data_IF_240238127962
#
_entry.id   IF_240238127962
#
_cell.length_a   1.000
_cell.length_b   1.000
_cell.length_c   1.000
_cell.angle_alpha   90.00
_cell.angle_beta   90.00
_cell.angle_gamma   90.00
#
_symmetry.space_group_name_H-M   'P 1'
#
loop_
_entity.id
_entity.type
_entity.pdbx_description
1 polymer ?
#
# COMPACT_ATOMS: atom_id res chain seq x y z
N UNK A 1 13.50 21.16 -61.05
CA UNK A 1 14.60 19.74 -61.01
C UNK A 1 15.28 19.65 -59.82
N UNK A 2 14.61 18.73 -58.73
CA UNK A 2 15.52 18.18 -58.00
C UNK A 2 14.32 17.66 -56.79
N UNK A 3 13.59 16.46 -57.41
CA UNK A 3 13.20 15.18 -56.39
C UNK A 3 14.47 15.04 -55.40
N UNK A 4 14.64 15.44 -54.66
CA UNK A 4 15.42 14.86 -53.72
C UNK A 4 14.98 13.54 -52.96
N UNK A 5 15.70 12.27 -53.57
CA UNK A 5 14.71 11.32 -53.05
C UNK A 5 14.52 10.47 -51.93
N UNK A 6 13.48 10.65 -51.10
CA UNK A 6 12.89 10.15 -49.89
C UNK A 6 14.05 9.17 -49.07
N UNK A 7 14.77 8.61 -50.25
CA UNK A 7 16.11 7.44 -49.55
C UNK A 7 17.33 8.21 -49.21
N UNK A 8 17.53 9.18 -50.22
CA UNK A 8 18.11 10.28 -49.80
C UNK A 8 18.62 10.82 -48.59
N UNK A 9 17.23 11.77 -48.07
CA UNK A 9 17.11 11.93 -47.01
C UNK A 9 17.38 10.84 -45.65
N UNK A 10 16.41 9.79 -45.99
CA UNK A 10 16.78 8.54 -45.57
C UNK A 10 18.63 8.19 -45.05
N UNK A 11 19.37 8.58 -45.72
CA UNK A 11 20.46 7.89 -45.94
C UNK A 11 21.61 8.84 -44.99
N UNK A 12 20.47 10.42 -45.09
CA UNK A 12 22.17 11.83 -44.54
C UNK A 12 21.50 11.42 -43.24
N UNK A 13 20.42 11.13 -42.77
CA UNK A 13 19.95 10.34 -41.00
C UNK A 13 20.48 9.58 -40.48
N UNK A 14 20.74 8.43 -41.54
CA UNK A 14 21.63 7.57 -40.76
C UNK A 14 23.40 7.95 -40.32
N UNK A 15 23.70 8.91 -40.97
CA UNK A 15 25.37 9.12 -41.21
C UNK A 15 25.39 10.42 -40.18
N UNK A 16 24.48 10.02 -38.86
CA UNK A 16 24.94 11.66 -38.07
C UNK A 16 24.54 10.72 -36.67
N UNK A 17 24.66 9.39 -37.17
CA UNK A 17 23.84 8.53 -35.90
C UNK A 17 25.18 8.93 -34.65
N UNK A 18 26.47 8.68 -34.83
CA UNK A 18 27.19 8.57 -33.92
C UNK A 18 27.33 10.04 -32.73
N UNK A 19 26.76 11.18 -32.51
CA UNK A 19 26.55 12.28 -32.09
C UNK A 19 25.09 12.30 -31.46
N UNK A 20 23.64 11.19 -32.15
CA UNK A 20 22.48 11.46 -31.49
C UNK A 20 22.58 10.11 -30.52
N UNK A 21 23.17 9.19 -30.57
CA UNK A 21 23.25 8.19 -30.15
C UNK A 21 22.71 7.95 -28.69
N UNK A 22 24.09 9.07 -28.30
CA UNK A 22 23.89 9.25 -26.00
C UNK A 22 22.66 10.05 -26.11
N UNK A 23 22.39 10.61 -26.12
CA UNK A 23 20.43 11.58 -25.97
C UNK A 23 19.83 10.56 -26.38
N UNK A 24 19.44 9.47 -27.31
CA UNK A 24 18.84 9.15 -27.56
C UNK A 24 18.61 7.73 -26.37
N UNK A 25 19.64 7.30 -26.23
CA UNK A 25 20.46 6.01 -25.23
C UNK A 25 19.67 6.91 -23.98
N UNK A 26 20.14 8.36 -23.14
CA UNK A 26 19.65 8.88 -22.22
C UNK A 26 18.19 8.91 -21.91
N UNK A 27 17.58 9.60 -23.05
CA UNK A 27 16.01 9.79 -23.25
C UNK A 27 15.70 8.09 -22.69
N UNK A 28 15.58 7.18 -23.37
CA UNK A 28 14.96 5.72 -23.35
C UNK A 28 15.45 4.97 -22.20
N UNK A 29 16.33 5.25 -21.60
CA UNK A 29 17.31 4.83 -20.16
C UNK A 29 16.46 5.44 -19.29
N UNK A 30 16.21 7.08 -19.43
CA UNK A 30 15.17 7.84 -18.10
C UNK A 30 14.24 6.85 -18.59
N UNK A 31 13.23 7.20 -18.99
CA UNK A 31 12.29 6.63 -19.51
C UNK A 31 11.96 5.54 -18.97
N UNK A 32 12.95 4.80 -19.21
CA UNK A 32 12.42 3.14 -18.64
C UNK A 32 12.26 3.15 -17.47
N UNK A 33 13.33 3.67 -16.75
CA UNK A 33 14.07 3.78 -15.68
C UNK A 33 12.58 4.22 -14.74
N UNK A 34 11.67 5.72 -15.33
CA UNK A 34 10.81 6.04 -14.99
C UNK A 34 9.69 4.96 -15.02
N UNK A 35 9.50 4.45 -16.28
CA UNK A 35 8.14 3.89 -16.26
C UNK A 35 7.90 2.62 -15.19
N UNK A 36 9.05 2.16 -15.02
CA UNK A 36 9.50 1.07 -14.03
C UNK A 36 9.53 1.32 -12.67
N UNK A 37 10.04 2.31 -12.43
CA UNK A 37 9.60 2.80 -10.98
C UNK A 37 7.90 3.07 -10.08
N UNK A 38 7.30 3.41 -11.77
CA UNK A 38 5.92 4.26 -11.53
C UNK A 38 5.07 2.43 -11.42
N UNK A 39 5.50 1.52 -11.97
CA UNK A 39 4.81 0.23 -12.49
C UNK A 39 4.90 -0.09 -10.86
N UNK A 40 6.16 -0.68 -10.60
CA UNK A 40 6.79 -1.19 -9.59
C UNK A 40 5.78 -0.81 -7.88
N UNK A 41 5.78 0.60 -7.91
CA UNK A 41 5.11 1.39 -7.12
C UNK A 41 3.26 1.27 -6.99
N UNK A 42 3.17 1.59 -8.31
CA UNK A 42 1.68 1.52 -8.15
C UNK A 42 0.94 -0.26 -8.05
N UNK A 43 1.87 -1.18 -8.61
CA UNK A 43 2.00 -2.35 -8.13
C UNK A 43 2.25 -2.90 -6.40
N UNK A 44 2.61 -2.39 -6.05
CA UNK A 44 3.19 -2.11 -4.56
C UNK A 44 1.76 -1.36 -3.35
N UNK A 45 1.03 -0.51 -4.08
CA UNK A 45 0.12 0.44 -3.83
C UNK A 45 -1.11 -0.59 -3.65
N UNK A 46 -1.32 -0.99 -4.66
CA UNK A 46 -2.41 -2.04 -5.02
C UNK A 46 -2.38 -3.11 -4.31
N UNK A 47 -1.15 -3.82 -4.51
CA UNK A 47 -1.24 -5.06 -3.58
C UNK A 47 -1.08 -4.63 -2.35
N UNK A 48 -0.54 -3.84 -1.43
CA UNK A 48 -1.25 -3.40 -0.23
C UNK A 48 -2.37 -2.70 0.39
N UNK A 49 -3.27 -2.56 -1.07
CA UNK A 49 -4.48 -2.02 -0.32
C UNK A 49 -5.26 -3.17 -0.12
N UNK A 50 -5.45 -3.87 -1.11
CA UNK A 50 -5.82 -5.58 -1.07
C UNK A 50 -6.04 -6.51 0.57
N UNK A 51 -4.67 -6.60 0.57
CA UNK A 51 -4.31 -7.03 1.95
C UNK A 51 -5.01 -6.06 3.22
N UNK A 52 -4.59 -4.76 3.13
CA UNK A 52 -5.72 -3.74 3.85
C UNK A 52 -6.80 -3.92 4.22
N UNK A 53 -7.84 -4.23 3.18
CA UNK A 53 -8.93 -4.29 2.71
C UNK A 53 -9.49 -5.48 3.75
N UNK A 54 -8.78 -6.65 3.46
CA UNK A 54 -9.08 -7.76 3.88
C UNK A 54 -8.84 -7.90 6.15
N UNK A 55 -7.61 -6.96 5.93
CA UNK A 55 -7.82 -6.63 7.66
C UNK A 55 -8.04 -5.76 8.22
N UNK A 56 -8.94 -4.77 6.95
CA UNK A 56 -9.43 -3.21 7.65
C UNK A 56 -10.06 -3.56 8.85
N UNK A 57 -10.99 -5.17 9.35
CA UNK A 57 -11.38 -4.73 10.05
C UNK A 57 -11.29 -5.06 11.64
N UNK A 58 -10.04 -5.50 11.73
CA UNK A 58 -9.01 -5.28 13.18
C UNK A 58 -8.67 -3.95 12.98
N UNK A 59 -8.26 -3.09 12.41
CA UNK A 59 -8.55 -1.45 12.86
C UNK A 59 -10.11 -0.89 13.24
N UNK A 60 -11.34 -1.73 13.35
CA UNK A 60 -11.97 -0.90 14.04
C UNK A 60 -12.01 -0.71 15.25
N UNK A 61 -12.40 0.91 15.61
CA UNK A 61 -12.14 1.63 16.53
C UNK A 61 -13.35 1.55 17.50
N UNK A 62 -14.81 1.09 16.85
CA UNK A 62 -16.15 1.06 17.34
C UNK A 62 -16.46 2.85 18.22
N UNK A 63 -17.67 2.56 18.64
CA UNK A 63 -17.78 3.40 19.14
C UNK A 63 -17.44 3.45 21.00
N UNK A 64 -17.50 4.48 21.51
CA UNK A 64 -17.02 4.92 22.85
C UNK A 64 -17.97 3.84 24.05
N UNK A 65 -17.51 2.47 24.53
CA UNK A 65 -18.51 1.76 25.60
C UNK A 65 -19.30 2.07 27.15
N UNK A 66 -18.85 3.28 26.95
CA UNK A 66 -19.10 4.27 28.17
C UNK A 66 -19.39 5.65 27.72
N UNK A 67 -20.86 5.75 28.37
CA UNK A 67 -20.94 7.52 28.47
C UNK A 67 -20.27 8.55 29.71
N UNK A 68 -20.32 9.23 29.25
CA UNK A 68 -19.50 10.61 30.29
C UNK A 68 -20.32 11.49 30.47
N UNK A 69 -21.24 11.64 31.88
CA UNK A 69 -21.82 12.77 31.23
C UNK A 69 -20.84 13.77 31.96
N UNK A 70 -21.51 15.13 31.24
CA UNK A 70 -21.29 16.14 30.76
C UNK A 70 -21.71 17.32 32.34
N UNK A 71 -21.02 18.09 32.62
CA UNK A 71 -20.87 18.91 33.51
C UNK A 71 -21.79 20.22 33.05
N UNK A 72 -22.63 21.19 33.70
CA UNK A 72 -22.87 22.18 33.01
C UNK A 72 -22.84 23.22 32.32
N UNK A 73 -21.54 23.25 32.03
CA UNK A 73 -20.38 23.93 31.19
C UNK A 73 -20.17 23.33 29.87
N UNK A 74 -20.72 22.03 29.74
CA UNK A 74 -21.01 21.16 28.06
C UNK A 74 -19.14 20.56 27.99
N UNK A 75 -18.55 20.83 28.63
CA UNK A 75 -17.20 20.37 28.39
C UNK A 75 -16.02 19.69 29.36
N UNK A 76 -16.37 20.26 30.69
CA UNK A 76 -16.24 19.19 31.91
C UNK A 76 -16.98 18.15 31.91
N UNK A 77 -16.17 16.77 32.35
CA UNK A 77 -17.12 15.65 32.91
C UNK A 77 -17.26 15.72 34.20
N UNK A 78 -19.22 15.10 34.25
CA UNK A 78 -19.65 15.28 35.51
C UNK A 78 -20.07 13.89 36.12
N UNK A 79 -18.83 13.80 37.09
CA UNK A 79 -19.18 11.89 37.23
C UNK A 79 -18.74 11.01 36.95
N UNK A 80 -19.11 9.67 37.76
CA UNK A 80 -18.49 8.69 37.24
C UNK A 80 -18.71 7.81 35.67
N UNK A 81 -17.65 7.46 34.59
CA UNK A 81 -18.82 6.96 33.70
C UNK A 81 -19.36 5.60 33.52
N UNK A 82 -20.60 5.99 32.88
CA UNK A 82 -21.83 5.03 33.15
C UNK A 82 -21.64 4.43 31.88
N UNK A 83 -21.60 3.17 32.31
CA UNK A 83 -21.66 1.80 31.04
C UNK A 83 -22.92 1.88 30.37
N UNK A 84 -22.77 1.87 28.79
CA UNK A 84 -23.71 1.62 28.00
C UNK A 84 -24.06 -0.12 27.93
N UNK A 85 -24.96 -0.66 28.36
CA UNK A 85 -25.67 -1.94 27.91
C UNK A 85 -24.99 -2.67 26.90
N UNK A 86 -24.54 -3.72 27.02
CA UNK A 86 -24.57 -4.85 25.97
C UNK A 86 -25.86 -5.30 25.45
N UNK A 87 -25.83 -5.19 24.06
CA UNK A 87 -27.11 -5.47 23.63
C UNK A 87 -26.82 -6.99 22.30
N UNK A 88 -27.69 -7.52 21.60
CA UNK A 88 -27.83 -8.33 20.62
C UNK A 88 -26.93 -7.65 19.19
N UNK A 89 -27.24 -6.10 19.06
CA UNK A 89 -26.67 -5.59 17.92
C UNK A 89 -25.21 -5.66 18.30
N UNK A 90 -24.65 -5.67 19.42
CA UNK A 90 -23.46 -5.18 19.82
C UNK A 90 -22.39 -6.02 20.44
N UNK A 91 -21.35 -5.95 20.30
CA UNK A 91 -19.98 -6.74 20.84
C UNK A 91 -19.25 -5.55 21.35
N UNK A 92 -18.97 -5.88 22.78
CA UNK A 92 -16.90 -5.25 23.09
C UNK A 92 -15.92 -5.74 22.64
N UNK A 93 -15.47 -5.16 22.20
CA UNK A 93 -13.48 -5.59 21.42
C UNK A 93 -12.99 -4.64 22.42
N UNK A 94 -11.89 -5.43 22.14
CA UNK A 94 -10.32 -4.35 23.22
C UNK A 94 -9.53 -4.75 22.19
N UNK A 95 -8.42 -3.87 22.20
CA UNK A 95 -7.34 -4.44 21.30
C UNK A 95 -6.23 -4.43 22.73
N UNK A 96 -5.59 -6.02 22.62
CA UNK A 96 -4.54 -6.48 23.61
C UNK A 96 -3.37 -5.98 22.97
N UNK A 97 -2.15 -5.17 23.54
CA UNK A 97 -1.38 -5.02 23.38
C UNK A 97 -0.21 -6.74 23.67
N UNK A 98 -0.18 -6.89 22.60
CA UNK A 98 0.93 -8.29 22.95
C UNK A 98 1.64 -8.54 21.84
N UNK A 99 2.62 -9.39 22.20
CA UNK A 99 4.25 -9.33 21.63
C UNK A 99 4.38 -10.64 22.35
N UNK A 100 5.23 -11.76 21.42
CA UNK A 100 5.87 -12.81 21.18
C UNK A 100 7.01 -12.35 21.09
N UNK A 101 8.20 -12.62 21.51
CA UNK A 101 9.83 -12.20 21.08
C UNK A 101 9.63 -10.78 20.07
N UNK A 102 10.14 -11.29 19.05
CA UNK A 102 10.02 -9.76 18.50
C UNK A 102 9.09 -9.88 17.30
N UNK A 103 7.85 -10.08 17.50
CA UNK A 103 6.51 -10.30 16.42
C UNK A 103 5.54 -10.21 17.19
N UNK A 104 5.17 -8.86 16.62
CA UNK A 104 3.61 -8.24 17.98
C UNK A 104 2.94 -9.11 16.84
N UNK A 105 1.63 -9.69 17.77
CA UNK A 105 0.20 -10.13 17.79
C UNK A 105 -0.80 -9.26 17.60
N UNK A 106 -1.49 -9.39 16.52
CA UNK A 106 -2.55 -8.18 16.36
C UNK A 106 -3.81 -9.76 17.68
N UNK A 107 -4.51 -8.95 19.10
CA UNK A 107 -4.78 -9.47 19.49
C UNK A 107 -6.41 -9.02 19.64
N UNK A 108 -7.10 -9.53 19.49
CA UNK A 108 -9.32 -8.74 19.89
C UNK A 108 -9.40 -9.43 21.12
N UNK A 109 -9.73 -8.99 22.29
CA UNK A 109 -10.61 -9.56 22.95
C UNK A 109 -12.07 -9.41 22.98
N UNK A 110 -13.08 -9.99 22.83
CA UNK A 110 -14.28 -9.99 22.69
C UNK A 110 -15.41 -9.97 23.76
N UNK A 111 -16.18 -9.79 24.12
CA UNK A 111 -17.00 -10.37 24.84
C UNK A 111 -18.53 -9.66 23.95
N UNK A 112 -19.53 -10.39 24.33
CA UNK A 112 -20.88 -10.67 23.26
C UNK A 112 -21.99 -11.47 23.97
N UNK A 113 -23.18 -11.20 23.94
CA UNK A 113 -24.18 -12.13 24.46
C UNK A 113 -24.38 -12.79 23.84
N UNK A 114 -25.22 -14.22 24.52
CA UNK A 114 -25.72 -15.72 24.04
C UNK A 114 -26.45 -15.72 22.61
N UNK A 115 -26.57 -14.05 22.21
CA UNK A 115 -27.49 -14.16 21.33
C UNK A 115 -26.92 -13.00 20.24
N UNK A 116 -26.24 -12.34 20.56
CA UNK A 116 -25.36 -11.57 19.70
C UNK A 116 -25.42 -12.29 17.91
N UNK A 117 -25.91 -11.02 17.20
CA UNK A 117 -25.91 -11.21 15.83
C UNK A 117 -24.76 -10.84 14.99
N UNK A 118 -24.04 -9.76 15.99
CA UNK A 118 -22.34 -9.71 14.95
C UNK A 118 -21.52 -10.77 14.60
N UNK A 119 -21.47 -10.46 13.14
CA UNK A 119 -20.33 -11.48 12.28
C UNK A 119 -18.96 -10.65 12.46
N UNK A 120 -18.05 -11.38 13.13
CA UNK A 120 -16.41 -11.24 13.12
C UNK A 120 -16.05 -11.85 11.75
N UNK A 121 -15.18 -10.61 10.73
CA UNK A 121 -14.88 -11.54 9.69
C UNK A 121 -13.54 -12.32 9.95
N UNK A 122 -14.25 -13.48 9.24
CA UNK A 122 -13.63 -14.75 9.11
C UNK A 122 -13.50 -15.71 9.93
N UNK A 123 -14.25 -15.22 11.20
CA UNK A 123 -14.15 -16.25 12.60
C UNK A 123 -15.77 -16.62 12.46
N UNK A 124 -16.84 -15.62 12.32
CA UNK A 124 -18.60 -15.75 12.51
C UNK A 124 -18.78 -15.53 13.70
N UNK A 125 -19.50 -15.77 14.49
CA UNK A 125 -20.03 -16.03 16.19
C UNK A 125 -18.99 -15.15 16.72
N UNK A 126 -19.04 -14.50 18.03
CA UNK A 126 -18.18 -13.92 18.84
C UNK A 126 -17.67 -15.61 19.59
N UNK A 127 -16.24 -15.51 19.95
CA UNK A 127 -15.46 -16.72 20.91
C UNK A 127 -16.57 -16.91 22.54
N UNK A 128 -16.81 -18.11 22.87
CA UNK A 128 -17.24 -18.29 24.52
C UNK A 128 -15.88 -17.49 25.38
N UNK A 129 -16.33 -17.24 26.33
CA UNK A 129 -15.07 -17.22 27.26
C UNK A 129 -14.74 -17.99 27.62
N UNK A 130 -13.08 -17.86 27.59
CA UNK A 130 -11.83 -18.46 27.84
C UNK A 130 -11.42 -19.34 26.84
N UNK A 131 -12.11 -19.43 25.24
CA UNK A 131 -11.78 -20.24 24.24
C UNK A 131 -11.41 -18.59 22.89
N UNK A 132 -10.30 -19.24 22.32
CA UNK A 132 -10.19 -18.20 21.20
C UNK A 132 -9.75 -18.75 19.64
N UNK A 133 -10.02 -18.03 18.72
CA UNK A 133 -9.89 -18.33 17.27
C UNK A 133 -8.17 -17.96 16.79
N UNK A 134 -7.54 -18.28 16.08
CA UNK A 134 -6.49 -18.17 15.82
C UNK A 134 -6.12 -18.26 13.90
N UNK A 135 -5.23 -17.31 13.93
CA UNK A 135 -4.50 -17.22 12.00
C UNK A 135 -3.81 -18.61 12.24
N UNK A 136 -4.04 -18.88 10.76
CA UNK A 136 -3.19 -20.38 10.65
C UNK A 136 -1.57 -20.53 10.89
N UNK A 137 -0.76 -18.85 10.60
CA UNK A 137 0.44 -19.23 11.16
C UNK A 137 0.99 -19.01 12.92
N UNK A 138 -0.75 -18.05 12.83
CA UNK A 138 -0.57 -17.70 14.75
C UNK A 138 -0.71 -19.45 15.74
N UNK A 139 -1.46 -20.20 14.76
CA UNK A 139 -1.80 -21.89 15.37
C UNK A 139 -0.52 -21.70 15.38
N UNK A 140 0.05 -22.94 14.34
CA UNK A 140 1.39 -23.16 13.87
C UNK A 140 2.26 -22.48 14.82
N UNK A 141 2.44 -21.34 15.24
CA UNK A 141 3.47 -20.47 16.67
C UNK A 141 3.33 -21.05 17.81
N UNK A 142 1.88 -21.10 18.39
CA UNK A 142 1.15 -21.67 19.54
C UNK A 142 1.69 -23.38 19.40
N UNK A 143 1.46 -23.94 18.43
CA UNK A 143 1.84 -25.42 18.59
C UNK A 143 3.42 -25.62 18.60
N UNK A 144 3.74 -24.65 17.99
CA UNK A 144 5.65 -25.13 18.02
C UNK A 144 5.77 -24.67 19.26
N UNK A 145 5.50 -23.74 20.22
CA UNK A 145 5.63 -23.06 21.20
C UNK A 145 5.48 -23.88 22.49
N UNK A 146 6.52 -23.92 23.49
CA UNK A 146 6.16 -24.44 24.68
C UNK A 146 4.55 -23.81 25.05
N UNK A 147 3.77 -24.63 25.81
CA UNK A 147 2.23 -23.79 26.10
C UNK A 147 2.13 -22.82 26.90
N UNK A 148 3.27 -22.67 28.56
CA UNK A 148 3.56 -22.15 29.18
C UNK A 148 4.18 -20.67 29.20
N UNK A 149 4.88 -20.68 27.70
CA UNK A 149 5.25 -19.66 26.85
C UNK A 149 4.32 -18.70 26.12
N UNK A 150 3.25 -18.91 25.80
CA UNK A 150 2.66 -18.85 24.70
C UNK A 150 1.24 -19.59 24.50
N UNK A 151 0.53 -20.55 24.63
CA UNK A 151 -0.25 -20.71 24.10
C UNK A 151 -1.39 -20.87 25.36
N UNK A 152 -1.11 -20.99 26.58
CA UNK A 152 -1.78 -20.44 28.28
C UNK A 152 -2.60 -19.21 27.87
N UNK A 153 -1.84 -18.00 27.92
CA UNK A 153 -2.42 -17.01 27.60
C UNK A 153 -4.03 -16.62 26.94
N UNK A 154 -4.27 -17.60 25.67
CA UNK A 154 -5.59 -17.43 25.26
C UNK A 154 -6.73 -18.52 25.63
N UNK A 155 -6.19 -19.44 26.18
CA UNK A 155 -7.28 -20.30 26.87
C UNK A 155 -7.34 -21.71 25.81
N UNK A 156 -8.68 -22.32 25.10
CA UNK A 156 -8.70 -23.16 24.29
C UNK A 156 -9.03 -22.68 23.30
N UNK A 157 -8.01 -23.38 22.23
CA UNK A 157 -8.76 -23.13 20.82
C UNK A 157 -10.07 -23.80 20.62
N UNK A 158 -10.50 -22.73 19.58
CA UNK A 158 -12.06 -22.58 18.98
C UNK A 158 -11.92 -23.23 17.42
N UNK A 159 -11.07 -22.48 16.92
CA UNK A 159 -10.42 -22.13 15.48
C UNK A 159 -10.29 -21.58 14.53
N UNK A 160 -10.10 -22.00 13.52
CA UNK A 160 -8.72 -21.21 12.64
C UNK A 160 -9.58 -19.75 11.93
N UNK A 161 -8.75 -18.70 11.71
CA UNK A 161 -9.60 -17.51 11.43
C UNK A 161 -9.34 -17.65 9.55
N UNK A 162 -10.47 -17.23 9.31
CA UNK A 162 -9.91 -17.53 7.72
C UNK A 162 -9.26 -16.95 6.92
N UNK A 163 -8.21 -16.95 5.91
CA UNK A 163 -7.31 -16.52 5.39
C UNK A 163 -7.99 -15.01 4.54
N UNK A 164 -9.43 -15.02 4.39
CA UNK A 164 -10.24 -13.77 3.26
C UNK A 164 -9.99 -12.70 4.31
N UNK A 165 -10.01 -12.88 5.80
CA UNK A 165 -10.24 -11.88 6.66
C UNK A 165 -8.60 -11.70 7.33
N UNK A 166 -7.93 -12.06 6.96
CA UNK A 166 -6.43 -11.70 6.80
C UNK A 166 -5.38 -10.82 6.01
N UNK A 167 -4.54 -10.36 6.27
CA UNK A 167 -3.65 -9.06 5.39
C UNK A 167 -2.88 -10.26 4.66
N UNK A 168 -2.02 -11.42 5.51
CA UNK A 168 -1.17 -12.14 4.72
C UNK A 168 -1.28 -13.82 5.27
N UNK A 169 -0.60 -14.54 4.57
CA UNK A 169 -0.65 -16.04 5.75
C UNK A 169 0.23 -15.76 6.69
N UNK A 170 0.77 -15.22 7.19
CA UNK A 170 2.46 -14.79 8.22
C UNK A 170 1.75 -14.04 9.22
N UNK A 171 0.13 -13.40 9.07
CA UNK A 171 -0.30 -12.99 9.98
C UNK A 171 -0.41 -13.51 11.27
N UNK A 172 -0.11 -12.86 12.52
CA UNK A 172 -0.15 -13.24 13.54
C UNK A 172 -1.60 -12.75 14.45
N UNK A 173 -3.07 -13.32 14.48
CA UNK A 173 -3.96 -12.62 14.82
C UNK A 173 -4.61 -14.00 15.76
N UNK A 174 -5.23 -13.55 16.73
CA UNK A 174 -5.91 -14.46 17.68
C UNK A 174 -7.24 -13.33 17.47
N UNK A 175 -8.34 -13.96 18.16
CA UNK A 175 -9.64 -13.13 18.62
C UNK A 175 -10.37 -14.36 19.91
N UNK A 176 -9.90 -13.36 21.27
CA UNK A 176 -10.19 -14.57 22.36
C UNK A 176 -11.89 -14.26 23.04
N UNK A 177 -12.29 -14.91 23.33
CA UNK A 177 -13.45 -14.86 24.11
C UNK A 177 -13.35 -14.29 25.39
N UNK A 178 -13.80 -13.19 26.40
CA UNK A 178 -13.87 -13.20 27.30
C UNK A 178 -14.94 -12.72 28.08
N UNK A 179 -15.24 -12.22 29.31
CA UNK A 179 -16.17 -11.56 29.76
C UNK A 179 -16.46 -10.01 29.95
N UNK A 180 -17.76 -9.82 30.17
CA UNK A 180 -17.94 -8.49 29.66
C UNK A 180 -17.26 -7.70 31.23
N UNK A 181 -17.22 -8.55 31.77
CA UNK A 181 -16.69 -7.48 33.35
C UNK A 181 -14.97 -7.10 33.06
N UNK A 182 -14.31 -8.11 32.30
CA UNK A 182 -13.14 -8.16 32.17
C UNK A 182 -12.67 -6.95 31.42
N UNK A 183 -13.43 -6.95 30.45
CA UNK A 183 -13.06 -6.34 29.56
C UNK A 183 -13.91 -4.41 30.06
N UNK A 184 -14.74 -4.14 30.89
CA UNK A 184 -15.28 -3.58 31.58
C UNK A 184 -14.51 -2.79 32.88
N UNK A 185 -13.37 -3.40 32.82
CA UNK A 185 -12.33 -3.12 33.86
C UNK A 185 -11.25 -1.77 33.57
N UNK A 186 -11.13 -1.12 34.43
CA UNK A 186 -10.45 0.39 34.13
C UNK A 186 -9.33 0.59 33.41
N UNK A 187 -8.50 -0.46 33.10
CA UNK A 187 -7.49 -0.28 31.91
C UNK A 187 -7.57 -1.02 30.63
N UNK A 188 -9.07 -1.23 30.24
CA UNK A 188 -9.26 -1.48 29.29
C UNK A 188 -9.80 -0.46 28.29
N UNK A 189 -9.25 -0.49 26.79
CA UNK A 189 -9.64 0.47 25.49
C UNK A 189 -10.88 0.06 25.15
N UNK A 190 -11.69 -0.74 26.12
CA UNK A 190 -12.55 -1.16 25.46
C UNK A 190 -13.89 -0.53 24.19
N UNK A 191 -13.94 -0.60 22.93
CA UNK A 191 -15.03 -0.27 22.36
C UNK A 191 -16.67 -1.09 22.01
N UNK A 192 -17.50 -0.44 21.59
CA UNK A 192 -18.82 -1.00 21.48
C UNK A 192 -18.69 -1.19 19.67
N UNK A 193 -18.67 -1.96 19.16
CA UNK A 193 -19.05 -2.37 18.00
C UNK A 193 -19.82 -3.58 17.71
N UNK A 194 -20.49 -2.66 16.81
CA UNK A 194 -22.19 -3.09 15.70
C UNK A 194 -22.01 -3.73 14.56
N UNK A 195 -20.93 -3.08 13.62
CA UNK A 195 -20.19 -3.77 12.62
C UNK A 195 -19.09 -3.72 12.38
N UNK A 196 -18.59 -4.27 11.62
CA UNK A 196 -16.83 -4.11 11.22
C UNK A 196 -16.45 -3.38 9.95
N UNK A 197 -15.82 -2.11 10.06
CA UNK A 197 -15.67 -1.42 8.75
C UNK A 197 -14.40 -2.48 7.78
N UNK A 198 -15.09 -2.12 6.60
CA UNK A 198 -14.28 -2.57 5.48
C UNK A 198 -13.33 -1.27 5.07
N UNK A 199 -13.15 -0.42 5.27
CA UNK A 199 -12.58 0.74 4.90
C UNK A 199 -11.21 1.21 5.90
N UNK A 200 -9.81 0.18 5.29
CA UNK A 200 -8.69 0.09 5.48
C UNK A 200 -7.44 1.46 6.56
N UNK A 201 -8.12 2.58 6.32
CA UNK A 201 -7.80 3.59 5.92
C UNK A 201 -8.45 4.79 7.31
N UNK A 202 -9.86 4.23 7.23
CA UNK A 202 -10.80 4.96 8.43
C UNK A 202 -10.77 6.56 8.18
N UNK A 203 -10.74 7.34 9.46
CA UNK A 203 -10.44 8.57 9.53
C UNK A 203 -9.33 9.12 9.02
N UNK A 204 -8.57 8.16 9.11
CA UNK A 204 -7.22 8.51 8.77
C UNK A 204 -6.92 8.56 6.96
N UNK A 205 -7.73 8.23 6.42
CA UNK A 205 -7.00 7.86 4.77
C UNK A 205 -6.82 9.74 4.04
N UNK A 206 -7.41 10.29 4.33
CA UNK A 206 -6.74 11.39 4.03
C UNK A 206 -5.43 12.05 4.40
N UNK A 207 -4.81 11.31 5.62
CA UNK A 207 -3.62 11.88 6.04
C UNK A 207 -2.86 10.55 4.97
N UNK A 208 -3.05 9.36 4.71
CA UNK A 208 -2.80 8.22 3.97
C UNK A 208 -2.35 8.77 2.55
N UNK A 209 -3.81 8.80 2.12
CA UNK A 209 -3.61 9.82 0.29
C UNK A 209 -2.52 11.01 0.10
N UNK A 210 -2.76 11.79 1.44
CA UNK A 210 -1.46 12.94 1.05
C UNK A 210 0.09 12.30 1.30
N UNK A 211 0.10 11.08 2.05
CA UNK A 211 1.57 10.88 1.79
C UNK A 211 1.95 9.87 0.41
N UNK A 212 1.01 9.32 0.47
CA UNK A 212 1.20 8.83 -1.32
C UNK A 212 1.20 9.43 -1.72
N UNK A 213 0.87 10.62 -2.19
CA UNK A 213 0.91 12.00 -3.11
C UNK A 213 2.18 12.57 -3.13
N UNK A 214 2.47 12.46 -1.90
CA UNK A 214 3.98 13.36 -1.31
C UNK A 214 4.70 12.57 -1.76
N UNK A 215 4.61 10.85 -1.68
CA UNK A 215 5.84 10.24 -2.34
C UNK A 215 5.75 9.79 -3.71
N UNK A 216 5.08 9.55 -3.94
CA UNK A 216 4.64 10.10 -5.35
C UNK A 216 5.72 11.34 -6.19
N UNK A 217 5.17 12.51 -5.58
CA UNK A 217 5.81 13.52 -6.32
C UNK A 217 7.38 13.27 -6.13
N UNK A 218 7.84 13.10 -4.82
CA UNK A 218 9.37 12.70 -4.15
C UNK A 218 10.22 12.20 -5.07
N UNK A 219 8.91 11.12 -5.66
CA UNK A 219 10.23 10.07 -6.63
C UNK A 219 9.66 10.49 -8.12
N UNK A 220 8.69 11.55 -8.28
CA UNK A 220 8.93 11.78 -9.66
C UNK A 220 9.68 13.00 -10.50
N UNK A 221 10.18 13.85 -9.28
CA UNK A 221 10.83 14.80 -9.25
C UNK A 221 12.59 14.47 -9.47
N UNK A 222 12.84 13.76 -9.09
CA UNK A 222 14.15 12.88 -9.68
C UNK A 222 14.21 12.32 -10.92
N UNK A 223 12.81 11.80 -11.65
CA UNK A 223 12.70 11.08 -12.73
C UNK A 223 12.65 12.36 -13.85
N UNK A 224 12.31 13.39 -13.67
CA UNK A 224 11.79 14.36 -14.40
C UNK A 224 13.41 15.31 -15.20
N UNK A 225 14.11 15.28 -13.67
CA UNK A 225 15.37 16.09 -13.63
C UNK A 225 16.27 15.54 -14.14
N UNK A 226 15.95 13.81 -14.24
CA UNK A 226 16.90 12.83 -15.06
C UNK A 226 16.83 13.28 -16.41
N UNK A 227 15.41 12.65 -16.92
CA UNK A 227 15.45 13.15 -18.62
C UNK A 227 15.74 14.91 -18.43
N UNK A 228 15.38 15.79 -17.69
CA UNK A 228 15.85 17.43 -18.15
C UNK A 228 17.24 17.36 -18.24
N UNK A 229 18.12 16.77 -17.26
CA UNK A 229 19.31 17.28 -17.99
C UNK A 229 20.00 16.01 -18.97
N UNK A 230 19.33 14.91 -18.91
CA UNK A 230 19.56 14.32 -19.87
C UNK A 230 19.58 14.88 -21.73
N UNK A 231 18.62 15.69 -22.20
CA UNK A 231 17.64 15.95 -22.81
C UNK A 231 18.83 17.84 -23.35
N UNK A 232 18.84 18.20 -22.02
CA UNK A 232 19.60 19.75 -22.00
C UNK A 232 21.26 19.31 -22.91
N UNK A 233 21.97 18.04 -22.59
CA UNK A 233 23.05 17.84 -22.86
C UNK A 233 23.24 17.63 -24.26
N UNK A 234 21.86 17.43 -24.84
CA UNK A 234 22.02 17.03 -26.41
C UNK A 234 21.12 18.31 -27.01
N UNK A 235 20.93 19.28 -26.35
CA UNK A 235 20.37 20.93 -26.94
C UNK A 235 21.43 21.82 -27.63
N UNK A 236 22.94 21.67 -26.54
CA UNK A 236 24.16 22.78 -26.92
C UNK A 236 24.69 22.14 -28.05
N UNK A 237 24.77 20.74 -28.66
CA UNK A 237 25.46 20.05 -30.00
C UNK A 237 24.26 20.97 -31.25
N UNK A 238 22.97 21.44 -30.98
CA UNK A 238 21.95 21.26 -32.08
C UNK A 238 22.37 22.45 -32.40
N UNK A 239 22.39 23.72 -31.29
CA UNK A 239 22.66 25.31 -31.55
C UNK A 239 23.15 25.29 -32.75
N UNK A 240 24.45 25.02 -33.05
CA UNK A 240 25.54 25.13 -34.04
C UNK A 240 25.10 24.62 -35.26
N UNK A 241 24.57 23.56 -35.31
CA UNK A 241 23.97 22.89 -36.65
C UNK A 241 22.88 23.47 -37.07
N UNK A 242 21.90 24.19 -36.53
CA UNK A 242 20.73 25.08 -36.64
C UNK A 242 21.14 26.47 -37.38
N UNK A 243 22.17 26.41 -36.54
CA UNK A 243 22.77 28.06 -37.54
C UNK A 243 23.07 28.00 -38.92
N UNK A 244 23.48 26.60 -39.02
CA UNK A 244 24.07 26.73 -40.30
C UNK A 244 22.67 26.53 -41.39
N UNK A 245 21.97 25.68 -41.15
CA UNK A 245 20.67 25.57 -41.82
C UNK A 245 19.58 26.69 -41.99
N UNK A 246 19.37 27.18 -40.91
CA UNK A 246 19.02 28.92 -40.98
C UNK A 246 19.35 29.66 -42.58
N UNK A 247 20.72 29.15 -42.44
CA UNK A 247 21.27 29.98 -42.88
C UNK A 247 20.82 29.86 -44.81
N UNK A 248 20.43 28.47 -45.04
CA UNK A 248 20.12 28.03 -46.12
C UNK A 248 18.38 27.77 -46.73
N UNK A 249 17.49 28.60 -45.68
CA UNK A 249 16.55 28.72 -45.76
C UNK A 249 15.63 27.12 -45.45
N UNK A 250 15.65 26.21 -44.12
CA UNK A 250 15.19 24.90 -44.22
C UNK A 250 13.91 25.78 -43.52
N UNK A 251 12.44 25.08 -43.71
CA UNK A 251 11.42 25.41 -43.23
C UNK A 251 11.54 25.20 -41.90
N UNK A 252 10.97 25.80 -40.59
CA UNK A 252 10.99 24.96 -38.75
C UNK A 252 9.87 23.91 -39.03
N UNK A 253 9.08 23.64 -39.55
CA UNK A 253 7.89 23.25 -39.47
C UNK A 253 8.05 21.43 -39.55
N UNK A 254 9.19 21.04 -40.53
CA UNK A 254 9.00 20.06 -40.83
C UNK A 254 10.69 19.32 -39.94
N UNK A 255 11.20 20.11 -39.69
CA UNK A 255 11.93 19.55 -38.65
C UNK A 255 11.56 19.85 -36.85
N UNK A 256 10.62 20.01 -36.41
CA UNK A 256 9.83 19.53 -35.64
C UNK A 256 9.08 18.59 -35.50
N UNK A 257 8.54 18.28 -36.61
CA UNK A 257 7.40 16.87 -37.03
C UNK A 257 8.59 15.78 -36.97
N UNK A 258 10.01 15.58 -37.49
CA UNK A 258 10.84 14.58 -37.34
C UNK A 258 11.27 14.64 -35.82
N UNK A 259 11.72 15.61 -35.15
CA UNK A 259 11.83 15.70 -33.41
C UNK A 259 10.90 14.97 -32.93
N UNK A 260 9.44 14.86 -33.44
CA UNK A 260 8.58 14.72 -32.19
C UNK A 260 8.81 13.20 -32.70
N UNK A 261 8.79 13.05 -34.18
CA UNK A 261 8.48 11.86 -34.02
C UNK A 261 9.67 10.70 -33.75
N UNK A 262 10.64 11.43 -33.65
CA UNK A 262 11.81 10.69 -32.97
C UNK A 262 11.95 10.35 -31.23
N UNK A 263 11.92 11.44 -30.96
CA UNK A 263 11.08 11.32 -29.49
C UNK A 263 10.05 10.42 -28.96
N UNK A 264 9.18 10.75 -29.78
CA UNK A 264 7.83 9.34 -29.72
C UNK A 264 8.42 8.03 -29.54
N UNK A 265 8.97 7.37 -30.48
CA UNK A 265 9.99 6.06 -31.19
C UNK A 265 10.82 5.82 -29.66
N UNK A 266 11.52 6.89 -29.20
CA UNK A 266 12.45 6.27 -28.33
C UNK A 266 11.39 6.33 -26.76
N UNK A 267 10.36 7.31 -26.52
CA UNK A 267 9.61 7.05 -25.19
C UNK A 267 8.84 5.80 -25.19
N UNK A 268 8.54 5.24 -26.21
CA UNK A 268 7.74 4.30 -26.66
C UNK A 268 8.55 3.20 -26.31
N UNK A 269 10.12 2.98 -26.83
CA UNK A 269 10.72 2.20 -26.63
C UNK A 269 11.52 1.78 -24.84
N UNK A 270 11.53 2.99 -24.77
CA UNK A 270 11.99 3.15 -22.98
C UNK A 270 10.57 2.73 -22.45
N UNK A 271 9.29 3.00 -22.59
CA UNK A 271 8.41 2.59 -21.39
C UNK A 271 8.47 0.74 -21.66
N UNK A 272 8.39 0.37 -22.94
CA UNK A 272 8.29 -1.06 -23.31
C UNK A 272 9.45 -1.57 -22.78
N UNK A 273 10.48 -1.02 -22.36
CA UNK A 273 12.08 -1.25 -21.76
C UNK A 273 11.77 -1.44 -20.31
N UNK A 274 10.91 -0.37 -19.73
CA UNK A 274 10.83 -0.12 -18.09
C UNK A 274 9.47 -1.18 -17.93
N UNK A 275 8.54 -1.48 -18.83
CA UNK A 275 7.43 -2.87 -18.43
C UNK A 275 7.98 -4.17 -18.21
N UNK A 276 9.32 -4.08 -19.18
CA UNK A 276 9.77 -5.05 -18.94
C UNK A 276 10.71 -5.79 -17.81
N UNK A 277 11.17 -4.28 -17.56
CA UNK A 277 11.83 -4.44 -16.11
C UNK A 277 11.47 -4.35 -15.25
N UNK A 278 10.09 -3.72 -15.04
CA UNK A 278 8.97 -3.79 -13.63
C UNK A 278 8.74 -5.57 -14.00
N UNK A 279 8.31 -5.71 -14.83
CA UNK A 279 8.02 -7.60 -15.00
C UNK A 279 8.71 -8.41 -14.02
N UNK A 280 10.63 -7.86 -14.45
CA UNK A 280 11.42 -8.83 -14.34
C UNK A 280 11.72 -8.46 -12.33
N UNK A 281 11.74 -7.07 -12.08
CA UNK A 281 11.88 -6.95 -10.71
C UNK A 281 10.83 -7.02 -9.87
N UNK A 282 9.51 -7.47 -10.13
CA UNK A 282 8.56 -7.93 -9.16
C UNK A 282 8.99 -8.98 -8.49
N UNK A 283 9.24 -9.95 -8.86
CA UNK A 283 9.17 -11.50 -7.78
C UNK A 283 10.65 -10.88 -6.76
N UNK A 284 11.68 -10.22 -6.98
CA UNK A 284 12.69 -9.38 -6.17
C UNK A 284 12.06 -8.51 -5.10
N UNK A 285 11.11 -7.58 -5.31
CA UNK A 285 10.23 -6.63 -4.95
C UNK A 285 9.54 -7.27 -3.55
N UNK A 286 8.66 -8.44 -4.03
CA UNK A 286 7.70 -9.40 -3.14
C UNK A 286 9.07 -10.38 -1.98
N UNK A 287 10.10 -9.81 -2.20
CA UNK A 287 10.86 -11.08 -1.73
C UNK A 287 11.53 -10.22 -0.43
N UNK A 288 11.49 -8.92 -0.46
CA UNK A 288 11.44 -7.44 0.53
C UNK A 288 10.88 -7.63 1.61
N UNK A 289 10.50 -8.00 3.12
CA UNK A 289 9.67 -8.00 3.91
C UNK A 289 9.74 -6.67 4.42
N UNK A 290 8.79 -5.87 4.51
CA UNK A 290 8.07 -4.51 4.44
C UNK A 290 7.12 -4.85 6.04
N UNK A 291 7.86 -5.15 7.26
CA UNK A 291 7.30 -4.90 8.28
C UNK A 291 7.20 -6.49 8.70
N UNK A 292 7.73 -7.15 8.69
CA UNK A 292 8.08 -8.72 8.95
C UNK A 292 6.64 -9.88 8.71
N UNK A 293 5.71 -9.55 7.68
CA UNK A 293 5.04 -10.25 6.97
C UNK A 293 5.26 -10.65 5.44
N UNK A 294 5.34 -12.04 5.35
CA UNK A 294 5.58 -11.91 3.90
C UNK A 294 4.57 -11.75 2.64
N UNK A 295 5.13 -11.19 1.18
CA UNK A 295 3.91 -10.28 0.73
C UNK A 295 3.26 -11.93 -0.36
N UNK A 296 2.21 -12.48 -0.40
CA UNK A 296 1.61 -13.18 -1.30
C UNK A 296 2.14 -12.60 -2.48
N UNK A 297 2.64 -13.64 -3.82
CA UNK A 297 2.66 -12.31 -5.72
C UNK A 297 1.23 -12.79 -5.83
N UNK A 298 0.22 -12.13 -6.46
CA UNK A 298 -0.66 -11.64 -7.56
C UNK A 298 -0.35 -12.25 -9.01
#
# INVERSE_FOLDING_TARGET
>A
MMFASARSVLHLTLLSARFSVGRLVGITVGVALGTALILLLAGAAQGLNERDHRAAWLREEGRPAFEVPLAEDGVSTAGDPIPIPLTSDSILVDRVDDVFRDRIIQHRAVAATPDSTVEIPGVGTAPEPGTYYASPAMHELIQSTDRDQLGDRYGRYAGAISESALAGPDSLVIVSGVSESELRGPSSATAMVSEFTDQPYGGSATAYRTLIVMGAIAVLFPVLLLINISTQWGATVRSERLGVLRLMGAAPRVISSVAAAEAFVTSLAGALIGLVLASMLRPVATSLEVGGIATVPG
#
